data_IF_838776928460
#
_entry.id   IF_838776928460
#
_cell.length_a   1.000
_cell.length_b   1.000
_cell.length_c   1.000
_cell.angle_alpha   90.00
_cell.angle_beta   90.00
_cell.angle_gamma   90.00
#
_symmetry.space_group_name_H-M   'P 1'
#
loop_
_entity.id
_entity.type
_entity.pdbx_description
1 polymer ?
#
# COMPACT_ATOMS: atom_id res chain seq x y z
N UNK A 1 -68.40 13.10 -59.49
CA UNK A 1 -69.31 12.22 -59.51
C UNK A 1 -68.03 10.82 -58.67
N UNK A 2 -68.55 10.64 -57.71
CA UNK A 2 -68.32 9.77 -56.46
C UNK A 2 -67.78 8.10 -57.43
N UNK A 3 -66.64 7.73 -56.93
CA UNK A 3 -65.96 6.07 -56.75
C UNK A 3 -64.68 6.50 -56.37
N UNK A 4 -64.34 6.17 -54.79
CA UNK A 4 -64.44 4.85 -54.39
C UNK A 4 -63.61 3.64 -55.10
N UNK A 5 -62.99 2.79 -54.77
CA UNK A 5 -61.97 2.30 -54.00
C UNK A 5 -60.91 1.16 -53.70
N UNK A 6 -59.99 1.06 -53.76
CA UNK A 6 -59.05 0.04 -53.08
C UNK A 6 -57.83 -0.13 -52.71
N UNK A 7 -57.35 -0.54 -52.12
CA UNK A 7 -56.05 -0.22 -51.21
C UNK A 7 -55.39 -1.27 -51.46
N UNK A 8 -54.03 -1.15 -51.38
CA UNK A 8 -52.71 -2.19 -51.78
C UNK A 8 -51.89 -2.33 -50.38
N UNK A 9 -52.30 -3.35 -49.50
CA UNK A 9 -51.68 -3.87 -48.78
C UNK A 9 -50.21 -3.73 -48.64
N UNK A 10 -49.52 -2.88 -47.29
CA UNK A 10 -48.44 -2.69 -47.40
C UNK A 10 -48.08 -3.57 -45.65
N UNK A 11 -47.64 -4.72 -45.30
CA UNK A 11 -47.24 -5.77 -44.71
C UNK A 11 -46.98 -5.36 -43.05
N UNK A 12 -48.15 -4.81 -42.08
CA UNK A 12 -47.42 -4.29 -40.81
C UNK A 12 -46.69 -4.78 -39.78
N UNK A 13 -45.72 -5.19 -40.29
CA UNK A 13 -44.63 -5.53 -39.22
C UNK A 13 -43.91 -5.46 -38.51
N UNK A 14 -44.49 -5.53 -36.99
CA UNK A 14 -43.91 -4.56 -35.82
C UNK A 14 -42.61 -4.63 -35.45
N UNK A 15 -42.31 -3.30 -35.41
CA UNK A 15 -41.36 -2.74 -34.67
C UNK A 15 -41.45 -2.92 -33.44
N UNK A 16 -40.42 -3.87 -32.86
CA UNK A 16 -40.36 -4.65 -31.60
C UNK A 16 -39.26 -3.29 -31.12
N UNK A 17 -39.88 -1.95 -30.36
CA UNK A 17 -38.64 -1.23 -29.52
C UNK A 17 -37.60 -2.37 -28.46
N UNK A 18 -36.84 -3.11 -28.71
CA UNK A 18 -35.67 -3.36 -28.09
C UNK A 18 -35.03 -2.45 -27.58
N UNK A 19 -35.65 -2.41 -26.34
CA UNK A 19 -34.78 -1.43 -25.28
C UNK A 19 -34.02 -2.28 -24.61
N UNK A 20 -32.59 -2.15 -24.94
CA UNK A 20 -31.67 -2.81 -23.86
C UNK A 20 -31.09 -1.92 -22.92
N UNK A 21 -31.41 -2.56 -21.85
CA UNK A 21 -31.34 -2.57 -20.39
C UNK A 21 -29.63 -2.93 -20.75
N UNK A 22 -29.00 -2.34 -20.88
CA UNK A 22 -27.91 -1.99 -20.25
C UNK A 22 -27.23 -2.20 -18.79
N UNK A 23 -27.59 -3.20 -17.77
CA UNK A 23 -27.47 -3.34 -16.69
C UNK A 23 -26.18 -3.35 -16.69
N UNK A 24 -25.58 -1.75 -16.14
CA UNK A 24 -23.95 -1.51 -15.80
C UNK A 24 -23.69 -2.56 -15.14
N UNK A 25 -22.31 -3.37 -15.60
CA UNK A 25 -22.22 -3.72 -14.06
C UNK A 25 -20.80 -3.01 -13.15
N UNK A 26 -21.41 -2.39 -12.05
CA UNK A 26 -20.99 -1.51 -11.23
C UNK A 26 -19.68 -2.41 -10.94
N UNK A 27 -18.49 -2.00 -11.27
CA UNK A 27 -16.90 -2.65 -11.09
C UNK A 27 -16.75 -2.44 -9.18
N UNK A 28 -17.52 -3.23 -8.52
CA UNK A 28 -16.97 -3.61 -7.34
C UNK A 28 -15.47 -3.06 -7.22
N UNK A 29 -14.62 -2.73 -6.59
CA UNK A 29 -13.30 -2.76 -6.17
C UNK A 29 -13.11 -4.10 -5.26
N UNK A 30 -12.21 -5.08 -5.74
CA UNK A 30 -12.03 -5.64 -4.60
C UNK A 30 -11.43 -5.37 -3.45
N UNK A 31 -11.72 -6.30 -2.53
CA UNK A 31 -11.71 -5.87 -0.87
C UNK A 31 -10.80 -7.08 -0.46
N UNK A 32 -10.25 -6.26 0.85
CA UNK A 32 -9.45 -7.79 2.08
C UNK A 32 -9.95 -6.72 3.40
N UNK A 33 -10.29 -7.41 4.06
CA UNK A 33 -10.50 -7.38 6.22
C UNK A 33 -9.09 -7.14 6.43
N UNK A 34 -8.34 -5.71 6.83
CA UNK A 34 -7.44 -5.91 7.74
C UNK A 34 -7.60 -5.45 9.12
N UNK A 35 -6.65 -5.93 9.30
CA UNK A 35 -6.07 -5.66 11.08
C UNK A 35 -5.00 -5.31 11.64
N UNK A 36 -4.73 -4.47 11.97
CA UNK A 36 -3.24 -4.12 12.74
C UNK A 36 -3.11 -5.24 14.01
N UNK A 37 -2.00 -5.67 14.07
CA UNK A 37 -1.27 -6.70 14.99
C UNK A 37 -0.21 -6.26 15.75
N UNK A 38 0.38 -4.86 15.00
CA UNK A 38 1.63 -4.48 15.85
C UNK A 38 2.61 -3.83 14.63
N UNK A 39 3.70 -3.54 15.68
CA UNK A 39 5.29 -3.02 14.76
C UNK A 39 5.82 -3.79 14.35
N UNK A 40 6.82 -4.15 13.38
CA UNK A 40 7.89 -4.84 13.47
C UNK A 40 9.38 -4.10 13.59
N UNK A 41 10.13 -3.78 12.52
CA UNK A 41 11.14 -2.66 12.55
C UNK A 41 11.02 -1.72 12.06
N UNK A 42 11.64 -0.84 12.54
CA UNK A 42 11.30 0.68 11.88
C UNK A 42 12.49 1.64 13.43
N UNK A 43 12.01 2.92 13.49
CA UNK A 43 12.27 4.02 14.46
C UNK A 43 11.23 4.88 14.56
N UNK A 44 11.26 5.24 16.43
CA UNK A 44 10.30 6.75 16.07
C UNK A 44 11.08 7.57 15.82
N UNK A 45 10.38 8.89 15.07
CA UNK A 45 10.77 9.84 14.53
C UNK A 45 9.72 11.09 14.97
N UNK A 46 10.28 12.49 14.92
CA UNK A 46 9.28 13.87 15.24
C UNK A 46 8.98 14.41 13.58
N UNK A 47 7.81 13.91 13.16
CA UNK A 47 7.80 14.58 12.13
C UNK A 47 6.72 15.85 12.15
N UNK A 48 7.10 17.39 11.07
CA UNK A 48 6.22 18.30 11.02
C UNK A 48 5.61 17.99 9.64
N UNK A 49 4.38 18.68 9.65
CA UNK A 49 3.47 18.86 8.85
C UNK A 49 2.63 19.68 8.78
N UNK A 50 2.32 20.83 8.00
CA UNK A 50 1.52 21.75 7.67
C UNK A 50 1.33 22.97 9.10
N UNK A 51 2.65 22.84 9.61
CA UNK A 51 2.46 23.32 11.26
C UNK A 51 2.40 22.23 12.45
N UNK A 52 1.77 21.62 12.26
CA UNK A 52 1.83 20.44 13.33
C UNK A 52 2.72 19.42 13.47
N UNK A 53 3.24 19.07 14.83
CA UNK A 53 4.34 18.03 15.21
C UNK A 53 3.80 17.09 15.85
N UNK A 54 4.06 15.82 15.03
CA UNK A 54 3.58 14.12 15.94
C UNK A 54 5.00 13.85 15.90
N UNK A 55 4.60 12.72 16.58
CA UNK A 55 6.04 11.80 17.27
C UNK A 55 5.05 10.37 16.49
N UNK A 56 5.80 9.37 15.58
CA UNK A 56 5.15 8.75 14.70
C UNK A 56 6.04 7.27 14.82
N UNK A 57 5.93 6.41 14.52
CA UNK A 57 7.05 5.07 14.01
C UNK A 57 6.90 5.22 12.80
N UNK A 58 8.01 5.00 12.40
CA UNK A 58 8.54 4.99 11.23
C UNK A 58 9.06 3.72 10.72
N UNK A 59 8.30 2.77 10.04
CA UNK A 59 8.64 1.37 9.61
C UNK A 59 7.83 0.47 9.20
N UNK A 60 8.15 -0.84 9.35
CA UNK A 60 7.37 -1.93 9.31
C UNK A 60 5.82 -2.14 9.98
N UNK A 61 4.39 -2.23 9.26
CA UNK A 61 3.66 -2.31 10.15
C UNK A 61 3.11 -4.15 9.88
N UNK A 62 2.24 -4.62 11.17
CA UNK A 62 2.35 -6.03 10.72
C UNK A 62 0.59 -6.20 10.91
N UNK A 63 -0.14 -6.44 9.93
CA UNK A 63 -1.34 -6.62 9.17
C UNK A 63 -2.13 -7.84 8.94
N UNK A 64 -2.62 -8.58 9.85
CA UNK A 64 -3.51 -9.84 9.20
C UNK A 64 -4.38 -9.26 9.07
N UNK A 65 -4.78 -9.91 7.20
CA UNK A 65 -5.30 -10.21 5.69
C UNK A 65 -6.08 -11.08 5.82
N UNK A 66 -7.86 -10.76 5.73
CA UNK A 66 -8.70 -12.26 5.58
C UNK A 66 -10.17 -11.73 4.89
N UNK A 67 -10.53 -12.88 4.44
CA UNK A 67 -11.84 -12.48 3.54
C UNK A 67 -11.74 -11.65 2.39
N UNK A 68 -10.75 -11.87 1.79
CA UNK A 68 -10.55 -10.98 0.46
C UNK A 68 -11.58 -11.33 -0.58
N UNK A 69 -11.91 -9.90 -1.45
CA UNK A 69 -12.80 -10.90 -2.77
C UNK A 69 -12.43 -10.55 -4.02
N UNK A 70 -12.82 -11.02 -4.80
CA UNK A 70 -12.21 -10.83 -5.98
C UNK A 70 -10.87 -11.36 -6.67
N UNK A 71 -10.38 -10.76 -7.47
CA UNK A 71 -8.56 -11.49 -8.18
C UNK A 71 -7.61 -11.46 -7.57
N UNK A 72 -7.54 -10.03 -7.10
CA UNK A 72 -6.41 -9.76 -5.96
C UNK A 72 -7.00 -9.98 -4.74
N UNK A 73 -7.80 -9.86 -3.97
CA UNK A 73 -7.84 -9.57 -2.58
C UNK A 73 -8.59 -11.02 -2.05
N UNK A 74 -8.89 -12.15 -2.99
CA UNK A 74 -8.82 -13.40 -2.51
C UNK A 74 -7.55 -14.28 -2.04
N UNK A 75 -6.56 -13.93 -2.64
CA UNK A 75 -5.15 -13.94 -2.23
C UNK A 75 -4.37 -13.48 -1.42
N UNK A 76 -4.70 -12.31 -0.82
CA UNK A 76 -4.33 -11.62 0.37
C UNK A 76 -4.99 -12.79 1.79
N UNK A 77 -4.45 -13.49 2.41
CA UNK A 77 -4.79 -14.14 3.76
C UNK A 77 -3.87 -14.04 4.28
N UNK A 78 -3.72 -13.74 5.81
CA UNK A 78 -2.61 -14.00 6.32
C UNK A 78 -1.96 -12.94 7.48
N UNK A 79 -1.01 -13.13 7.54
CA UNK A 79 0.31 -11.99 8.38
C UNK A 79 0.99 -10.97 7.39
N UNK A 80 0.85 -10.38 7.16
CA UNK A 80 1.77 -8.96 6.08
C UNK A 80 2.62 -8.35 7.02
N UNK A 81 3.93 -7.57 6.48
CA UNK A 81 4.54 -6.61 7.06
C UNK A 81 3.90 -5.61 5.83
N UNK A 82 3.43 -4.21 6.11
CA UNK A 82 2.97 -3.14 5.07
C UNK A 82 3.87 -2.20 5.81
N UNK A 83 3.78 -0.97 4.92
CA UNK A 83 4.05 0.09 4.90
C UNK A 83 2.97 1.09 4.68
N UNK A 84 2.83 2.39 5.52
CA UNK A 84 1.61 3.24 5.31
C UNK A 84 2.13 3.96 4.57
N UNK A 85 1.05 5.09 4.00
CA UNK A 85 1.33 6.08 2.43
C UNK A 85 -0.21 7.72 3.31
N UNK A 86 -0.32 7.47 4.57
CA UNK A 86 -1.13 8.01 5.09
C UNK A 86 -0.80 8.69 6.45
N UNK A 87 -0.53 9.96 6.13
CA UNK A 87 -0.28 10.43 7.63
C UNK A 87 -1.31 11.52 8.48
N UNK A 88 -2.61 11.36 7.59
CA UNK A 88 -3.76 12.29 8.24
C UNK A 88 -4.40 11.18 9.36
N UNK A 89 -3.98 9.94 9.06
CA UNK A 89 -4.84 8.35 9.21
C UNK A 89 -3.82 7.81 10.49
N UNK A 90 -4.51 6.66 11.57
CA UNK A 90 -4.46 6.06 12.27
C UNK A 90 -4.68 4.17 11.78
N UNK A 91 -3.55 3.51 12.14
CA UNK A 91 -4.07 1.60 11.86
C UNK A 91 -4.96 1.59 13.07
N UNK A 92 -5.83 0.26 12.96
CA UNK A 92 -6.73 0.34 13.70
C UNK A 92 -6.79 -1.65 14.05
N UNK A 93 -6.61 -1.77 15.34
CA UNK A 93 -6.65 -3.80 15.78
C UNK A 93 -7.92 -3.64 15.35
N UNK A 94 -9.17 -2.93 15.42
CA UNK A 94 -10.56 -3.85 14.89
C UNK A 94 -10.65 -4.33 13.48
N UNK A 95 -10.75 -5.40 12.73
CA UNK A 95 -11.38 -5.49 11.71
C UNK A 95 -11.76 -4.71 10.70
N UNK A 96 -11.47 -4.11 9.72
CA UNK A 96 -11.95 -3.05 8.72
C UNK A 96 -11.85 -3.83 7.25
N UNK A 97 -13.05 -3.99 6.98
CA UNK A 97 -12.79 -3.99 5.13
C UNK A 97 -12.12 -2.76 4.75
N UNK A 98 -11.09 -2.82 3.55
CA UNK A 98 -10.37 -1.80 3.04
C UNK A 98 -10.64 -2.49 1.47
N UNK A 99 -10.45 -1.62 0.51
CA UNK A 99 -10.69 -1.99 -1.18
C UNK A 99 -9.12 -2.33 -1.51
N UNK A 100 -8.82 -2.81 -2.40
CA UNK A 100 -7.13 -2.70 -2.84
C UNK A 100 -7.79 -1.72 -3.67
N UNK A 101 -6.47 -0.90 -4.04
CA UNK A 101 -6.61 0.03 -4.79
C UNK A 101 -5.42 0.49 -5.31
N UNK A 102 -5.47 1.38 -6.39
CA UNK A 102 -3.93 1.67 -7.28
C UNK A 102 -3.27 2.94 -6.32
N UNK A 103 -1.87 2.83 -6.13
CA UNK A 103 -1.30 3.76 -5.56
C UNK A 103 -1.65 5.44 -5.84
N UNK A 104 -1.64 5.44 -7.22
CA UNK A 104 -2.10 6.63 -7.57
C UNK A 104 -3.49 7.31 -7.22
N UNK A 105 -4.43 6.70 -6.57
CA UNK A 105 -5.70 6.96 -5.85
C UNK A 105 -5.66 7.19 -4.19
N UNK A 106 -4.22 6.86 -3.94
CA UNK A 106 -4.02 6.98 -2.43
C UNK A 106 -3.13 7.99 -1.89
N UNK A 107 -3.20 8.46 -0.91
CA UNK A 107 -3.94 8.07 0.01
C UNK A 107 -5.18 8.67 0.37
N UNK A 108 -6.31 7.63 0.33
CA UNK A 108 -7.85 8.10 0.37
C UNK A 108 -7.78 8.74 1.89
N UNK A 109 -8.66 9.94 2.00
CA UNK A 109 -9.62 10.49 1.07
C UNK A 109 -9.00 11.36 0.76
N UNK A 110 -7.63 11.58 0.63
CA UNK A 110 -7.36 12.86 0.46
C UNK A 110 -6.16 13.01 -0.92
N UNK A 111 -7.43 12.34 -2.03
CA UNK A 111 -7.54 12.78 -3.07
C UNK A 111 -6.66 12.27 -4.10
N UNK A 112 -5.34 11.50 -4.09
CA UNK A 112 -4.55 10.35 -4.27
C UNK A 112 -3.20 11.29 -4.87
N UNK A 113 -2.23 10.52 -4.46
CA UNK A 113 -0.92 11.03 -4.80
C UNK A 113 -0.42 10.66 -6.26
N UNK A 114 -1.25 10.55 -7.60
CA UNK A 114 -1.00 10.44 -8.91
C UNK A 114 -0.01 9.50 -9.75
N UNK A 115 0.06 9.27 -10.45
CA UNK A 115 0.81 8.05 -11.56
C UNK A 115 2.06 8.51 -10.95
N UNK A 116 2.76 9.53 -11.10
CA UNK A 116 4.13 9.86 -10.60
C UNK A 116 5.16 9.92 -9.41
N UNK A 117 4.23 9.97 -8.41
CA UNK A 117 3.91 9.54 -7.49
C UNK A 117 4.14 7.91 -6.87
N UNK A 118 3.51 7.56 -7.32
CA UNK A 118 2.97 5.87 -7.40
C UNK A 118 3.63 5.42 -8.19
N UNK A 119 4.46 6.17 -9.22
CA UNK A 119 5.42 5.03 -9.74
C UNK A 119 6.81 5.63 -9.23
N UNK A 120 7.29 6.04 -8.65
CA UNK A 120 8.38 6.63 -7.29
C UNK A 120 8.31 5.48 -6.28
N UNK A 121 6.99 5.33 -6.17
CA UNK A 121 7.29 4.60 -4.48
C UNK A 121 6.98 2.95 -5.55
N UNK A 122 6.77 2.33 -6.67
CA UNK A 122 7.05 1.35 -7.28
C UNK A 122 8.62 0.83 -7.76
N UNK A 123 9.37 2.35 -7.90
CA UNK A 123 10.64 2.36 -8.24
C UNK A 123 11.31 1.92 -6.59
N UNK A 124 11.24 3.03 -5.70
CA UNK A 124 12.02 2.05 -4.03
C UNK A 124 11.74 0.90 -3.82
N UNK A 125 10.29 0.38 -4.35
CA UNK A 125 10.05 -1.27 -3.78
C UNK A 125 10.70 -2.07 -4.64
N UNK A 126 11.09 -1.72 -5.72
CA UNK A 126 11.72 -2.23 -6.92
C UNK A 126 13.39 -2.65 -6.82
N UNK A 127 14.11 -1.16 -6.62
CA UNK A 127 15.27 -1.01 -5.59
C UNK A 127 15.23 -1.55 -4.02
N UNK A 128 14.61 -1.72 -3.68
CA UNK A 128 14.84 -2.44 -2.47
C UNK A 128 14.49 -4.08 -2.04
N UNK A 129 13.73 -4.31 -3.15
CA UNK A 129 14.06 -5.72 -3.78
C UNK A 129 13.65 -6.88 -2.61
N UNK A 130 12.57 -6.61 -1.55
CA UNK A 130 12.60 -7.46 -0.46
C UNK A 130 13.15 -6.93 0.72
N UNK A 131 14.36 -6.12 0.97
CA UNK A 131 14.93 -5.63 2.26
C UNK A 131 14.08 -5.40 2.81
N UNK A 132 12.87 -4.22 2.47
CA UNK A 132 11.77 -3.63 3.34
C UNK A 132 11.25 -4.26 4.34
N UNK A 133 11.16 -5.91 3.74
CA UNK A 133 10.36 -6.11 4.89
C UNK A 133 11.36 -7.88 5.44
N UNK A 134 12.41 -7.49 5.34
CA UNK A 134 13.25 -8.58 6.66
C UNK A 134 13.29 -7.91 7.77
N UNK A 135 12.95 -8.96 8.62
CA UNK A 135 12.29 -8.63 9.75
C UNK A 135 13.59 -8.94 10.78
N UNK A 136 15.04 -8.30 10.29
CA UNK A 136 15.79 -8.99 11.75
C UNK A 136 16.36 -7.26 12.53
N UNK A 137 17.33 -7.51 13.50
CA UNK A 137 17.49 -6.53 14.13
C UNK A 137 18.24 -5.42 13.92
N UNK A 138 19.14 -5.83 12.64
CA UNK A 138 19.72 -5.10 12.12
C UNK A 138 19.21 -4.09 10.61
N UNK A 139 17.88 -4.61 10.44
CA UNK A 139 17.45 -3.94 9.19
C UNK A 139 16.03 -2.47 9.79
N UNK A 140 16.12 -2.25 11.52
CA UNK A 140 15.67 -1.15 11.99
C UNK A 140 15.64 -0.07 11.16
N UNK A 141 16.95 0.11 10.80
CA UNK A 141 17.17 1.55 10.00
C UNK A 141 16.87 1.85 8.43
N UNK A 142 17.00 0.49 7.63
CA UNK A 142 16.30 0.40 5.94
C UNK A 142 15.06 0.68 6.28
N UNK A 143 14.75 -0.06 7.13
CA UNK A 143 12.85 0.02 7.59
C UNK A 143 12.51 0.86 7.95
N UNK A 144 12.92 1.86 8.60
CA UNK A 144 13.06 3.16 8.80
C UNK A 144 12.99 3.91 7.85
N UNK A 145 14.18 4.02 6.96
CA UNK A 145 13.96 4.67 5.58
C UNK A 145 13.03 4.45 4.89
N UNK A 146 13.00 3.57 4.37
CA UNK A 146 12.01 3.00 3.27
C UNK A 146 10.69 3.71 3.83
N UNK A 147 10.16 3.59 5.24
CA UNK A 147 8.42 4.37 5.42
C UNK A 147 8.95 5.80 4.92
N UNK A 148 9.95 6.29 5.43
CA UNK A 148 10.38 8.32 5.35
C UNK A 148 9.99 8.19 4.01
N UNK A 149 10.97 7.02 3.26
CA UNK A 149 10.84 7.27 1.87
C UNK A 149 9.71 7.67 0.80
N UNK A 150 8.82 6.76 1.67
CA UNK A 150 7.60 6.81 0.97
C UNK A 150 6.31 7.83 1.39
N UNK A 151 6.63 8.04 2.42
CA UNK A 151 6.20 9.68 2.82
C UNK A 151 6.23 10.39 2.08
N UNK A 152 7.80 10.62 2.09
CA UNK A 152 8.44 12.04 1.19
C UNK A 152 7.89 11.73 -0.03
N UNK A 153 7.80 10.69 -0.58
CA UNK A 153 7.62 10.47 -2.44
C UNK A 153 5.79 10.99 -1.76
N UNK A 154 5.36 10.34 -1.52
CA UNK A 154 3.70 10.72 -1.29
C UNK A 154 3.27 11.83 -1.00
N UNK A 155 4.03 12.84 -0.48
CA UNK A 155 3.96 14.26 -0.56
C UNK A 155 4.52 15.25 -0.85
N UNK A 156 6.14 15.05 -1.36
CA UNK A 156 6.68 16.33 -1.50
C UNK A 156 7.18 16.13 -2.66
N UNK A 157 6.95 14.14 -3.73
CA UNK A 157 7.62 13.83 -4.85
C UNK A 157 7.10 15.28 -5.95
N UNK A 158 8.06 15.52 -6.72
CA UNK A 158 7.51 16.29 -7.93
C UNK A 158 8.43 16.00 -9.30
N UNK A 159 7.57 14.87 -9.62
CA UNK A 159 8.55 14.47 -11.35
C UNK A 159 9.46 15.66 -12.05
N UNK A 160 8.47 17.19 -12.06
CA UNK A 160 9.46 17.90 -13.10
C UNK A 160 10.79 18.43 -12.70
N UNK A 161 10.92 18.44 -11.15
CA UNK A 161 12.17 18.84 -10.38
C UNK A 161 12.85 17.12 -10.18
N UNK A 162 12.44 15.64 -9.35
CA UNK A 162 12.85 15.13 -9.79
C UNK A 162 13.52 14.64 -8.29
N UNK A 163 14.88 14.00 -8.24
CA UNK A 163 15.18 13.97 -6.82
C UNK A 163 15.68 14.69 -5.59
N UNK A 164 15.67 16.10 -6.50
CA UNK A 164 15.98 17.54 -5.68
C UNK A 164 14.76 17.57 -4.98
N UNK A 165 13.54 17.56 -5.53
CA UNK A 165 12.36 17.38 -4.71
C UNK A 165 12.02 16.72 -2.69
N UNK A 166 13.15 15.71 -2.94
CA UNK A 166 12.78 14.89 -1.99
C UNK A 166 13.75 15.62 -1.04
N UNK A 167 13.53 15.11 0.28
CA UNK A 167 14.49 15.73 1.13
C UNK A 167 13.72 16.29 3.24
N UNK A 168 13.93 14.65 3.82
CA UNK A 168 13.40 15.10 5.42
C UNK A 168 13.72 16.70 5.80
N UNK A 169 14.51 17.43 5.66
CA UNK A 169 14.45 18.61 5.97
C UNK A 169 14.34 19.63 5.58
N UNK A 170 13.74 19.92 4.92
CA UNK A 170 12.49 20.59 3.86
C UNK A 170 11.34 20.43 3.19
N UNK A 171 10.37 21.02 2.99
CA UNK A 171 8.88 20.44 2.06
C UNK A 171 8.20 20.89 2.94
N UNK A 172 7.00 19.90 2.51
CA UNK A 172 5.33 19.98 3.33
C UNK A 172 6.00 18.83 4.53
N UNK A 173 7.02 18.06 4.12
CA UNK A 173 7.61 17.14 5.44
C UNK A 173 8.74 17.83 6.03
N UNK A 174 9.09 17.68 7.18
CA UNK A 174 9.86 17.81 8.11
C UNK A 174 10.27 17.14 9.15
N UNK A 175 11.09 16.05 8.88
CA UNK A 175 11.52 14.36 9.65
C UNK A 175 12.56 14.78 10.43
N UNK A 176 12.52 14.38 11.86
CA UNK A 176 13.97 14.73 12.52
C UNK A 176 13.57 13.24 13.53
N UNK A 177 15.10 13.11 14.02
CA UNK A 177 14.63 11.75 15.42
C UNK A 177 14.12 12.25 16.02
N UNK A 178 13.26 11.14 16.53
CA UNK A 178 12.57 11.28 17.73
C UNK A 178 13.42 12.41 19.09
N UNK A 179 12.93 13.18 19.03
CA UNK A 179 13.24 14.33 20.23
C UNK A 179 13.61 15.53 19.49
N UNK A 180 13.48 15.73 18.37
CA UNK A 180 14.00 16.96 17.61
C UNK A 180 15.15 16.71 16.79
N UNK A 181 16.18 15.98 17.43
CA UNK A 181 17.63 15.47 16.42
C UNK A 181 17.64 15.21 15.31
N UNK A 182 18.93 15.54 14.54
CA UNK A 182 19.31 14.63 13.21
C UNK A 182 19.22 12.95 13.15
N UNK A 183 18.41 13.18 11.86
CA UNK A 183 18.51 11.34 11.89
C UNK A 183 19.19 10.35 11.92
N UNK A 184 19.86 8.95 11.71
CA UNK A 184 21.04 8.78 12.61
C UNK A 184 22.03 8.60 10.88
N UNK A 185 23.18 8.22 10.76
CA UNK A 185 23.74 8.53 9.18
C UNK A 185 23.24 7.22 8.46
N UNK A 186 23.23 6.14 9.26
CA UNK A 186 22.71 5.17 8.62
C UNK A 186 21.15 5.72 8.10
N UNK A 187 20.02 5.43 8.41
CA UNK A 187 19.24 6.62 8.10
C UNK A 187 19.44 7.28 6.84
N UNK A 188 20.12 8.09 7.02
CA UNK A 188 20.42 9.15 5.93
C UNK A 188 21.04 8.43 4.81
N UNK A 189 21.77 7.78 4.82
CA UNK A 189 22.20 6.82 3.67
C UNK A 189 21.82 5.76 2.84
N UNK A 190 20.60 5.14 4.03
CA UNK A 190 19.54 4.74 3.05
C UNK A 190 18.53 5.28 2.41
N UNK A 191 18.18 6.39 3.01
CA UNK A 191 17.32 7.78 2.23
C UNK A 191 17.85 8.08 1.00
N UNK A 192 19.25 8.84 0.91
CA UNK A 192 19.73 9.04 -0.18
C UNK A 192 19.47 8.23 -1.17
N UNK A 193 20.40 6.78 -1.15
CA UNK A 193 19.70 5.39 -1.85
C UNK A 193 18.38 5.28 -2.67
N UNK A 194 17.53 5.50 -1.41
CA UNK A 194 15.85 5.26 -1.45
C UNK A 194 15.57 6.51 -2.93
N UNK A 195 15.84 7.49 -2.75
CA UNK A 195 15.38 8.78 -2.98
C UNK A 195 16.37 8.83 -4.79
N UNK A 196 17.35 8.59 -4.83
CA UNK A 196 17.55 8.39 -5.96
C UNK A 196 17.11 7.48 -6.85
N UNK A 197 16.99 6.25 -6.48
CA UNK A 197 15.55 5.27 -6.78
C UNK A 197 14.61 5.53 -7.65
N UNK A 198 14.13 6.31 -6.79
CA UNK A 198 12.77 7.21 -6.95
C UNK A 198 12.58 7.51 -8.42
N UNK A 199 13.57 8.38 -8.60
CA UNK A 199 13.95 8.97 -9.84
C UNK A 199 14.41 7.89 -11.19
N UNK A 200 14.49 6.84 -10.76
CA UNK A 200 14.77 5.71 -12.18
C UNK A 200 14.06 4.89 -12.10
N UNK A 201 13.78 4.96 -13.62
CA UNK A 201 12.82 3.95 -13.98
C UNK A 201 13.22 3.05 -14.40
N UNK A 202 14.06 2.78 -14.63
CA UNK A 202 15.03 1.22 -14.14
C UNK A 202 14.26 0.20 -13.84
N UNK A 203 13.81 0.87 -12.29
CA UNK A 203 13.24 -0.08 -11.31
C UNK A 203 11.57 -0.58 -11.52
N UNK A 204 11.70 -1.32 -12.88
CA UNK A 204 10.02 -1.37 -12.93
C UNK A 204 9.37 -3.08 -12.55
N UNK A 205 8.47 -3.01 -11.51
CA UNK A 205 8.41 -4.50 -11.51
C UNK A 205 8.11 -5.40 -9.88
N UNK A 206 7.84 -4.50 -9.04
CA UNK A 206 7.33 -4.91 -7.79
C UNK A 206 5.90 -4.74 -8.01
N UNK A 207 5.10 -6.09 -7.61
CA UNK A 207 4.03 -6.33 -6.94
C UNK A 207 3.17 -5.26 -6.00
N UNK A 208 3.32 -4.33 -6.34
CA UNK A 208 2.71 -3.65 -4.79
C UNK A 208 1.84 -3.26 -4.98
N UNK A 209 0.87 -3.50 -3.96
CA UNK A 209 -1.10 -3.63 -3.80
C UNK A 209 -0.85 -2.21 -3.15
N UNK A 210 -1.94 -1.38 -3.30
CA UNK A 210 -2.12 -0.70 -2.18
C UNK A 210 -3.51 -1.46 -1.77
N UNK A 211 -3.89 -1.10 -0.33
CA UNK A 211 -5.48 -0.87 -0.12
C UNK A 211 -5.63 0.40 1.03
N UNK A 212 -6.40 0.17 0.90
CA UNK A 212 -7.61 1.64 0.93
C UNK A 212 -8.37 1.90 2.03
N UNK A 213 -8.29 3.03 3.03
CA UNK A 213 -9.84 2.99 3.27
C UNK A 213 -10.38 4.10 3.52
N UNK A 214 -11.19 4.63 3.84
CA UNK A 214 -12.18 6.08 3.94
C UNK A 214 -12.08 6.51 5.14
N UNK A 215 -11.27 5.83 6.58
CA UNK A 215 -11.62 5.62 7.82
C UNK A 215 -10.32 5.45 8.41
N UNK A 216 -9.53 4.70 7.49
CA UNK A 216 -8.26 4.28 8.64
C UNK A 216 -7.12 3.93 7.54
N UNK A 217 -6.12 4.08 8.28
CA UNK A 217 -4.72 4.52 7.58
C UNK A 217 -4.45 3.72 6.17
N UNK A 218 -4.07 4.20 5.14
CA UNK A 218 -3.78 3.41 4.03
C UNK A 218 -2.18 2.67 4.08
N UNK A 219 -2.43 1.53 3.53
CA UNK A 219 -1.13 0.67 3.54
C UNK A 219 -0.54 0.07 1.91
N UNK A 220 0.68 0.05 2.20
CA UNK A 220 1.19 -0.23 0.63
C UNK A 220 1.83 -1.85 1.08
N UNK A 221 1.71 -2.87 -0.04
CA UNK A 221 2.22 -4.01 0.40
C UNK A 221 2.69 -4.87 -0.60
N UNK A 222 3.40 -6.05 -0.60
CA UNK A 222 3.27 -7.05 -1.79
C UNK A 222 2.67 -8.47 -2.03
N UNK A 223 1.70 -8.61 -2.69
CA UNK A 223 0.70 -9.74 -2.88
C UNK A 223 2.14 -10.93 -2.50
N UNK A 224 2.62 -11.14 -2.91
CA UNK A 224 3.49 -12.34 -3.14
C UNK A 224 4.56 -13.04 -1.71
N UNK A 225 4.46 -11.94 -0.99
CA UNK A 225 5.36 -12.36 0.58
C UNK A 225 4.53 -11.72 1.91
N UNK A 226 3.40 -13.15 2.33
CA UNK A 226 3.02 -13.27 3.48
C UNK A 226 4.35 -13.73 4.04
N UNK A 227 4.57 -13.04 5.81
CA UNK A 227 5.06 -13.42 6.50
C UNK A 227 5.03 -14.84 7.08
N UNK A 228 6.05 -15.97 7.08
CA UNK A 228 6.03 -16.72 7.52
C UNK A 228 5.42 -16.68 9.04
N UNK A 229 4.33 -17.95 8.82
CA UNK A 229 3.45 -17.50 10.28
C UNK A 229 4.51 -18.11 11.29
N UNK A 230 4.76 -17.69 12.12
CA UNK A 230 5.59 -17.65 13.67
C UNK A 230 5.10 -18.79 14.25
N UNK A 231 4.18 -19.68 13.89
CA UNK A 231 4.07 -20.86 14.52
C UNK A 231 4.86 -22.23 14.14
N UNK A 232 5.86 -21.84 13.31
CA UNK A 232 6.88 -23.19 12.64
C UNK A 232 8.09 -22.73 12.80
N UNK A 233 8.71 -21.50 13.46
CA UNK A 233 9.94 -21.66 14.14
C UNK A 233 10.11 -21.97 15.54
N UNK A 234 9.16 -22.06 16.00
CA UNK A 234 9.41 -22.39 17.62
C UNK A 234 9.47 -24.35 17.53
N UNK A 235 8.95 -24.57 17.07
CA UNK A 235 9.17 -26.29 16.82
C UNK A 235 9.80 -27.01 16.71
N UNK A 236 11.06 -26.69 15.91
CA UNK A 236 12.17 -27.35 15.42
C UNK A 236 13.18 -27.83 16.77
N UNK A 237 12.71 -26.69 17.77
CA UNK A 237 14.24 -26.59 18.87
C UNK A 237 13.94 -27.22 20.37
N UNK A 238 11.95 -27.47 20.10
CA UNK A 238 11.82 -28.12 21.09
C UNK A 238 11.69 -29.49 20.98
N UNK A 239 11.91 -29.85 19.81
CA UNK A 239 11.77 -31.84 19.54
C UNK A 239 13.60 -32.14 19.64
N UNK A 240 14.03 -31.55 19.48
CA UNK A 240 15.58 -31.77 19.76
C UNK A 240 15.67 -32.10 21.07
N UNK A 241 15.27 -31.42 22.16
CA UNK A 241 15.10 -31.53 23.73
C UNK A 241 14.60 -32.18 24.01
N UNK A 242 13.45 -32.75 23.28
CA UNK A 242 12.54 -33.99 23.89
C UNK A 242 13.23 -35.27 23.87
N UNK A 243 13.77 -35.76 22.57
CA UNK A 243 14.73 -37.03 22.01
C UNK A 243 16.11 -36.67 22.83
N UNK A 244 16.77 -35.83 23.18
CA UNK A 244 17.91 -36.17 23.69
C UNK A 244 17.77 -36.50 25.47
N UNK A 245 16.50 -36.28 26.16
CA UNK A 245 15.97 -36.33 27.42
C UNK A 245 15.51 -37.78 27.35
N UNK A 246 15.52 -38.70 26.83
CA UNK A 246 14.54 -39.72 26.34
C UNK A 246 15.87 -40.83 25.99
N UNK A 247 17.45 -40.41 25.73
CA UNK A 247 18.29 -41.25 25.50
C UNK A 247 19.30 -41.23 26.64
N UNK A 248 19.26 -40.98 27.85
CA UNK A 248 19.86 -40.75 29.29
C UNK A 248 19.24 -41.96 30.38
#
# INVERSE_FOLDING_TARGET
MIDESEEGEWDMKYIAAMTVLMAGTIACADTVDVRFTGTARGRNVTLQKSGSTMNVFAGQLKHTLSNGTGTVGSRLDGDYLTFCTDLDQYVTSTTRTYEIADLATMPKPAGGMGESRAQAIRNIFGFASGQQFVNTSENRDFAAAFQLAVWEIAYDFNSAVGRSSLGVSSGSLIINAYGGGTLSSAIQAHLNDLFDAANDFNYHGSDVIGIASETAQDQILNASIPLPSAALSGGLGLAGLAASRRRR
#
